data_IF_890495355149
#
_entry.id   IF_890495355149
#
_cell.length_a   1.000
_cell.length_b   1.000
_cell.length_c   1.000
_cell.angle_alpha   90.00
_cell.angle_beta   90.00
_cell.angle_gamma   90.00
#
_symmetry.space_group_name_H-M   'P 1'
#
loop_
_entity.id
_entity.type
_entity.pdbx_description
1 polymer ?
#
# COMPACT_ATOMS: atom_id res chain seq x y z
N UNK A 1 15.07 12.48 33.95
CA UNK A 1 13.58 12.54 33.43
C UNK A 1 12.93 11.94 32.40
N UNK A 2 12.01 10.27 32.38
CA UNK A 2 11.70 9.58 31.46
C UNK A 2 10.78 10.78 30.83
N UNK A 3 10.84 10.45 29.41
CA UNK A 3 10.19 10.82 28.28
C UNK A 3 9.06 9.78 27.92
N UNK A 4 8.06 9.68 29.18
CA UNK A 4 6.88 9.14 29.02
C UNK A 4 5.59 9.96 28.43
N UNK A 5 5.13 9.53 27.63
CA UNK A 5 3.82 10.45 26.52
C UNK A 5 3.52 10.96 25.28
N UNK A 6 3.81 9.73 24.88
CA UNK A 6 3.77 10.48 23.12
C UNK A 6 2.98 9.18 21.98
N UNK A 7 2.56 8.36 23.02
CA UNK A 7 1.99 7.41 21.83
C UNK A 7 0.28 7.57 21.77
N UNK A 8 -0.29 8.25 22.79
CA UNK A 8 -1.36 8.61 22.46
C UNK A 8 -2.07 9.70 21.55
N UNK A 9 -0.94 10.74 21.13
CA UNK A 9 -1.34 11.59 20.30
C UNK A 9 -1.50 11.55 18.90
N UNK A 10 -1.34 10.97 18.29
CA UNK A 10 -1.29 10.19 16.97
C UNK A 10 -2.39 10.02 16.01
N UNK A 11 -3.43 9.96 16.65
CA UNK A 11 -4.98 10.16 15.84
C UNK A 11 -5.57 11.22 16.63
N UNK A 12 -5.00 12.01 17.74
CA UNK A 12 -5.66 12.96 18.00
C UNK A 12 -4.91 14.32 17.00
N UNK A 13 -3.87 14.08 16.96
CA UNK A 13 -3.04 14.93 16.07
C UNK A 13 -3.72 14.97 14.95
N UNK A 14 -3.76 13.92 13.85
CA UNK A 14 -3.94 14.00 12.77
C UNK A 14 -5.58 14.52 12.51
N UNK A 15 -6.62 14.69 13.69
CA UNK A 15 -7.75 15.37 14.04
C UNK A 15 -7.58 17.04 14.05
N UNK A 16 -6.61 17.64 14.97
CA UNK A 16 -6.22 18.48 15.65
C UNK A 16 -6.21 19.56 14.47
N UNK A 17 -4.66 18.86 13.24
CA UNK A 17 -4.26 19.73 12.42
C UNK A 17 -5.60 19.88 10.83
N UNK A 18 -6.11 18.61 11.06
CA UNK A 18 -7.57 19.23 10.17
C UNK A 18 -8.22 20.38 10.59
N UNK A 19 -8.47 20.63 11.98
CA UNK A 19 -9.21 21.69 12.79
C UNK A 19 -8.56 22.84 12.61
N UNK A 20 -6.91 23.15 12.06
CA UNK A 20 -6.41 24.11 12.61
C UNK A 20 -5.59 24.68 11.64
N UNK A 21 -6.36 24.64 10.24
CA UNK A 21 -5.62 25.03 8.72
C UNK A 21 -4.36 24.44 8.35
N UNK A 22 -4.51 23.38 7.71
CA UNK A 22 -3.96 22.48 7.12
C UNK A 22 -2.20 22.77 6.71
N UNK A 23 -1.50 22.99 7.27
CA UNK A 23 -0.11 23.12 6.68
C UNK A 23 0.79 21.71 5.76
N UNK A 24 0.15 21.25 4.65
CA UNK A 24 0.38 20.01 4.07
C UNK A 24 2.02 19.45 4.49
N UNK A 25 3.07 20.46 4.59
CA UNK A 25 4.54 19.60 4.65
C UNK A 25 4.58 19.47 5.87
N UNK A 26 3.77 20.27 7.10
CA UNK A 26 4.02 19.39 8.55
C UNK A 26 3.66 18.20 8.54
N UNK A 27 2.38 18.31 8.54
CA UNK A 27 1.33 16.85 8.20
C UNK A 27 2.52 15.99 7.39
N UNK A 28 2.99 16.16 6.56
CA UNK A 28 3.95 14.99 6.34
C UNK A 28 5.19 14.59 6.79
N UNK A 29 5.88 15.74 7.22
CA UNK A 29 6.91 15.47 8.39
C UNK A 29 6.60 14.93 9.41
N UNK A 30 5.45 15.22 10.35
CA UNK A 30 4.31 14.19 11.16
C UNK A 30 4.43 12.99 11.01
N UNK A 31 3.78 12.86 9.56
CA UNK A 31 3.37 11.02 9.28
C UNK A 31 4.84 10.44 9.17
N UNK A 32 5.57 10.97 8.24
CA UNK A 32 6.97 10.33 7.50
C UNK A 32 7.75 10.30 8.99
N UNK A 33 7.92 10.99 10.21
CA UNK A 33 8.46 10.34 11.12
C UNK A 33 7.74 9.36 12.26
N UNK A 34 6.34 9.42 12.41
CA UNK A 34 5.77 9.10 12.96
C UNK A 34 5.32 7.19 12.62
N UNK A 35 4.81 6.93 11.28
CA UNK A 35 4.69 6.23 10.71
C UNK A 35 5.76 5.44 9.27
N UNK A 36 6.74 6.20 9.13
CA UNK A 36 7.56 4.91 8.50
C UNK A 36 9.20 5.80 9.36
N UNK A 37 9.26 5.19 10.55
CA UNK A 37 10.41 4.67 11.03
C UNK A 37 10.86 4.00 10.22
N UNK A 38 12.55 4.65 10.00
CA UNK A 38 13.58 3.52 8.97
C UNK A 38 13.43 2.30 9.27
N UNK A 39 13.17 1.56 9.13
CA UNK A 39 13.39 0.04 9.62
C UNK A 39 13.92 -0.35 8.40
N UNK A 40 15.09 -0.21 8.28
CA UNK A 40 15.80 -1.32 7.06
C UNK A 40 15.08 -2.72 7.13
N UNK A 41 13.72 -2.94 6.32
CA UNK A 41 13.34 -4.27 6.42
C UNK A 41 15.02 -5.14 5.85
N UNK A 42 15.17 -6.44 6.73
CA UNK A 42 16.37 -6.79 6.35
C UNK A 42 16.22 -7.38 4.87
N UNK A 43 17.06 -7.45 3.71
CA UNK A 43 17.35 -8.37 2.92
C UNK A 43 16.82 -9.26 2.28
N UNK A 44 16.29 -9.87 3.73
CA UNK A 44 15.50 -11.60 3.70
C UNK A 44 14.60 -11.28 3.34
N UNK A 45 14.07 -9.95 2.89
CA UNK A 45 12.68 -9.24 2.59
C UNK A 45 12.41 -9.75 0.93
N UNK A 46 13.89 -10.08 0.18
CA UNK A 46 13.92 -10.47 -0.83
C UNK A 46 13.07 -12.06 -0.77
N UNK A 47 11.74 -12.10 -2.24
CA UNK A 47 11.42 -13.97 -1.83
C UNK A 47 11.87 -14.68 -1.92
N UNK A 48 12.30 -15.90 -1.29
CA UNK A 48 12.32 -17.20 -1.40
C UNK A 48 11.74 -17.69 -2.56
N UNK A 49 11.60 -17.83 -3.33
CA UNK A 49 11.15 -18.66 -4.68
C UNK A 49 9.79 -17.89 -5.34
N UNK A 50 10.01 -17.39 -6.10
CA UNK A 50 8.24 -16.71 -6.71
C UNK A 50 8.97 -15.81 -7.84
N UNK A 51 7.98 -15.27 -8.40
CA UNK A 51 8.22 -13.93 -9.20
C UNK A 51 7.71 -12.33 -8.64
N UNK A 52 8.32 -11.27 -8.40
CA UNK A 52 8.19 -10.07 -8.27
C UNK A 52 8.24 -9.07 -8.91
N UNK A 53 7.53 -8.10 -9.46
CA UNK A 53 7.23 -6.77 -10.55
C UNK A 53 7.18 -5.95 -9.60
N UNK A 54 8.10 -5.06 -10.01
CA UNK A 54 8.15 -4.25 -8.63
C UNK A 54 7.40 -2.09 -9.94
N UNK A 55 6.63 -1.37 -9.12
CA UNK A 55 6.14 -0.35 -10.07
C UNK A 55 6.03 -0.92 -11.27
N UNK A 56 4.69 -2.02 -11.38
CA UNK A 56 4.22 -1.89 -12.97
C UNK A 56 3.20 -1.51 -12.59
N UNK A 57 3.09 -0.70 -14.24
CA UNK A 57 1.99 0.23 -14.15
C UNK A 57 0.79 -0.24 -14.50
N UNK A 58 -0.60 0.16 -14.24
CA UNK A 58 -1.51 0.06 -14.40
C UNK A 58 -2.73 0.78 -15.15
N UNK A 59 -1.56 1.63 -15.22
CA UNK A 59 -3.04 2.91 -16.33
C UNK A 59 -1.80 3.71 -16.80
N UNK A 60 -1.77 4.43 -17.72
CA UNK A 60 -1.34 5.53 -18.03
C UNK A 60 -1.04 7.50 -17.31
N UNK A 61 -2.69 7.08 -17.10
CA UNK A 61 -3.16 8.42 -16.43
C UNK A 61 -2.27 9.22 -14.98
N UNK A 62 -1.21 8.33 -14.78
CA UNK A 62 -0.48 9.31 -13.67
C UNK A 62 1.01 8.19 -13.73
N UNK A 63 2.34 8.55 -13.48
CA UNK A 63 3.20 8.32 -12.72
C UNK A 63 3.09 7.39 -11.95
N UNK A 64 2.16 7.33 -10.71
CA UNK A 64 1.72 7.02 -9.51
C UNK A 64 0.85 5.75 -9.47
N UNK A 65 0.26 5.25 -11.28
CA UNK A 65 -0.45 4.34 -11.47
C UNK A 65 0.22 2.98 -11.22
N UNK A 66 0.76 2.75 -10.27
CA UNK A 66 1.36 1.39 -10.43
C UNK A 66 1.38 0.62 -9.42
N UNK A 67 1.53 -0.47 -9.28
CA UNK A 67 1.48 -2.11 -8.06
C UNK A 67 2.86 -2.42 -8.08
N UNK A 68 2.85 -2.93 -7.35
CA UNK A 68 3.91 -3.94 -7.04
C UNK A 68 3.35 -5.37 -6.69
N UNK A 69 3.51 -6.67 -7.46
CA UNK A 69 2.99 -7.82 -7.38
C UNK A 69 3.95 -8.49 -7.29
N UNK A 70 3.44 -9.64 -6.11
CA UNK A 70 4.30 -10.84 -6.42
C UNK A 70 3.41 -12.16 -6.41
N UNK A 71 4.02 -13.41 -6.68
CA UNK A 71 3.55 -14.47 -6.79
C UNK A 71 4.66 -15.15 -6.64
N UNK A 72 3.87 -16.07 -5.07
CA UNK A 72 4.88 -16.93 -4.86
C UNK A 72 4.35 -18.48 -6.67
N UNK A 73 6.23 -19.44 -5.96
CA UNK A 73 6.05 -20.49 -6.73
C UNK A 73 4.56 -21.62 -6.30
N UNK A 74 3.97 -22.01 -7.30
CA UNK A 74 3.41 -22.64 -7.07
C UNK A 74 2.54 -23.66 -7.89
N UNK A 75 2.30 -24.86 -7.84
CA UNK A 75 2.20 -25.99 -9.06
C UNK A 75 0.04 -25.24 -9.12
N UNK A 76 -0.87 -25.04 -8.46
CA UNK A 76 -1.62 -23.97 -8.89
C UNK A 76 -1.81 -22.86 -8.61
N UNK A 77 -2.66 -21.95 -9.29
CA UNK A 77 -3.12 -20.91 -9.36
C UNK A 77 -3.51 -19.81 -7.94
N UNK A 78 -2.81 -19.66 -7.30
CA UNK A 78 -2.84 -18.88 -6.01
C UNK A 78 -3.79 -17.65 -5.85
N UNK A 79 -4.51 -17.69 -4.37
CA UNK A 79 -5.68 -16.18 -4.47
C UNK A 79 -4.95 -14.99 -4.64
N UNK A 80 -5.07 -14.03 -4.91
CA UNK A 80 -4.73 -12.97 -4.72
C UNK A 80 -5.31 -11.99 -3.48
N UNK A 81 -4.23 -11.42 -2.84
CA UNK A 81 -4.47 -10.10 -1.72
C UNK A 81 -4.35 -8.69 -2.24
N UNK A 82 -5.39 -7.95 -2.81
CA UNK A 82 -4.56 -6.79 -2.86
C UNK A 82 -4.18 -5.63 -1.30
N UNK A 83 -3.36 -4.59 -1.61
CA UNK A 83 -3.14 -4.41 -0.66
C UNK A 83 -3.22 -2.84 -0.97
N UNK A 84 -4.32 -2.05 -0.16
CA UNK A 84 -4.09 -1.00 -0.63
C UNK A 84 -3.78 0.49 1.08
N UNK A 85 -2.78 1.00 0.73
CA UNK A 85 -1.99 1.77 2.08
C UNK A 85 -2.82 2.45 2.47
N UNK A 86 -2.86 3.29 3.52
CA UNK A 86 -2.92 4.36 4.53
C UNK A 86 -1.93 5.65 3.88
N UNK A 87 -2.23 6.30 5.06
CA UNK A 87 -1.43 7.72 5.19
C UNK A 87 -2.33 8.91 4.82
N UNK A 88 -4.03 9.00 5.24
CA UNK A 88 -4.29 10.31 5.53
C UNK A 88 -4.64 10.94 3.91
N UNK A 89 -4.63 9.57 2.74
CA UNK A 89 -4.42 10.48 1.27
C UNK A 89 -3.24 11.41 0.86
N UNK A 90 -2.86 11.93 1.74
CA UNK A 90 -1.44 12.97 1.54
C UNK A 90 0.12 12.44 1.54
N UNK A 91 0.04 11.07 2.19
CA UNK A 91 1.45 10.20 2.56
C UNK A 91 1.57 8.85 1.97
N UNK A 92 2.37 8.21 1.74
CA UNK A 92 2.97 6.94 1.70
C UNK A 92 2.76 5.92 -0.01
N UNK A 93 3.17 4.81 -0.09
CA UNK A 93 3.02 4.41 -1.33
C UNK A 93 3.24 2.73 -0.68
N UNK A 94 3.06 2.23 -2.67
CA UNK A 94 2.68 0.64 -1.90
C UNK A 94 3.88 0.17 -1.63
N UNK A 95 5.20 0.36 -1.36
CA UNK A 95 6.75 -0.08 -0.32
C UNK A 95 6.27 0.80 0.80
N UNK A 96 5.45 1.00 1.39
CA UNK A 96 5.00 1.50 2.94
C UNK A 96 5.41 0.13 3.70
N UNK A 97 5.85 0.13 5.16
CA UNK A 97 6.01 -0.54 6.28
C UNK A 97 5.07 -1.42 6.22
N UNK A 98 4.10 -1.11 6.24
CA UNK A 98 2.77 -1.62 6.29
C UNK A 98 2.38 -2.30 5.15
N UNK A 99 2.19 -2.14 4.42
CA UNK A 99 1.99 -2.90 3.23
C UNK A 99 2.98 -4.03 2.81
N UNK A 100 4.39 -3.75 3.00
CA UNK A 100 5.57 -4.79 3.64
C UNK A 100 5.26 -5.76 4.80
N UNK A 101 4.73 -5.57 5.51
CA UNK A 101 4.38 -6.26 6.13
C UNK A 101 3.41 -7.17 6.51
N UNK A 102 2.23 -6.67 6.02
CA UNK A 102 0.99 -7.54 5.49
C UNK A 102 1.14 -8.68 4.51
N UNK A 103 2.18 -8.01 3.29
CA UNK A 103 2.62 -8.55 2.37
C UNK A 103 3.32 -10.22 2.58
N UNK A 104 4.17 -9.92 3.57
CA UNK A 104 4.90 -10.99 4.39
C UNK A 104 3.55 -11.94 4.94
N UNK A 105 3.28 -11.49 5.53
CA UNK A 105 1.74 -12.17 6.32
C UNK A 105 1.34 -12.63 5.06
N UNK A 106 0.41 -12.62 4.02
CA UNK A 106 -0.06 -12.80 3.06
C UNK A 106 0.85 -14.09 2.27
N UNK A 107 1.82 -13.43 2.21
CA UNK A 107 2.64 -14.72 1.14
C UNK A 107 2.80 -15.92 2.30
N UNK A 108 3.38 -15.90 3.23
CA UNK A 108 3.20 -17.42 4.16
C UNK A 108 2.65 -17.79 4.52
N UNK A 109 1.07 -17.24 4.04
CA UNK A 109 -0.43 -18.18 4.30
C UNK A 109 -0.51 -18.57 2.58
N UNK A 110 0.18 -18.57 1.96
CA UNK A 110 -0.14 -18.78 0.47
C UNK A 110 -1.46 -18.17 -0.18
N UNK A 111 -0.92 -17.08 -0.21
CA UNK A 111 -1.97 -15.63 -1.29
C UNK A 111 -0.46 -14.94 -2.11
N UNK A 112 -0.89 -14.40 -3.08
CA UNK A 112 -0.13 -13.86 -4.57
C UNK A 112 -0.74 -12.35 -4.04
N UNK A 113 -0.26 -11.47 -3.53
CA UNK A 113 0.07 -10.18 -3.03
C UNK A 113 0.44 -9.50 -4.06
N UNK A 114 -0.44 -7.63 -4.74
CA UNK A 114 -0.66 -7.22 -4.85
C UNK A 114 -0.53 -5.51 -4.41
N UNK A 115 0.25 -4.64 -4.04
CA UNK A 115 0.35 -3.82 -3.25
C UNK A 115 0.08 -2.40 -3.88
N UNK A 116 -1.01 -2.17 -3.94
CA UNK A 116 -1.31 -0.62 -4.89
C UNK A 116 -1.19 0.63 -4.61
N UNK A 117 -0.10 1.33 -5.31
CA UNK A 117 0.21 2.74 -5.18
C UNK A 117 -1.31 3.70 -6.28
N UNK A 118 -1.18 4.89 -5.62
CA UNK A 118 -2.58 5.66 -6.17
C UNK A 118 -2.49 7.43 -6.26
N UNK A 119 -3.12 8.21 -6.63
CA UNK A 119 -2.69 9.33 -6.59
C UNK A 119 -3.32 9.78 -5.62
N UNK A 120 -2.15 10.42 -4.67
CA UNK A 120 -2.37 11.40 -3.66
C UNK A 120 -3.30 12.56 -3.76
N UNK A 121 -3.64 13.46 -2.80
CA UNK A 121 -4.88 14.81 -2.74
C UNK A 121 -4.00 16.17 -3.42
N UNK A 122 -2.30 15.87 -3.28
CA UNK A 122 -1.38 16.88 -4.05
C UNK A 122 -1.49 16.94 -5.71
N UNK A 123 -1.57 15.73 -5.71
CA UNK A 123 -2.03 15.46 -7.47
C UNK A 123 -3.13 15.30 -7.74
N UNK A 124 -4.42 14.76 -7.36
CA UNK A 124 -5.29 14.90 -7.71
C UNK A 124 -6.65 14.26 -6.31
N UNK A 125 -7.76 15.60 -6.79
CA UNK A 125 -9.08 15.36 -5.69
C UNK A 125 -9.81 14.12 -5.77
N UNK A 126 -10.08 13.97 -4.72
CA UNK A 126 -11.59 12.76 -4.73
C UNK A 126 -12.44 12.93 -6.00
N UNK A 127 -12.41 11.90 -6.68
CA UNK A 127 -12.60 10.37 -6.40
C UNK A 127 -10.86 9.50 -6.92
N UNK A 128 -10.20 10.25 -7.32
CA UNK A 128 -9.00 9.88 -8.38
C UNK A 128 -8.44 8.98 -7.53
N UNK A 129 -8.01 9.14 -6.37
CA UNK A 129 -7.30 7.53 -5.73
C UNK A 129 -8.51 6.22 -5.68
N UNK A 130 -9.36 6.10 -6.08
CA UNK A 130 -10.91 5.44 -5.39
C UNK A 130 -10.50 4.52 -7.16
N UNK A 131 -10.64 5.57 -8.18
CA UNK A 131 -10.84 5.21 -9.57
C UNK A 131 -9.35 4.41 -9.48
N UNK A 132 -8.33 5.17 -9.44
CA UNK A 132 -7.07 4.27 -9.61
C UNK A 132 -6.70 3.04 -8.80
N UNK A 133 -7.49 2.56 -7.79
CA UNK A 133 -7.48 1.48 -7.35
C UNK A 133 -8.54 0.74 -7.86
N UNK A 134 -9.87 1.12 -8.59
CA UNK A 134 -10.58 0.47 -9.05
C UNK A 134 -9.69 -0.09 -10.33
N UNK A 135 -8.96 0.91 -11.13
CA UNK A 135 -8.21 0.49 -12.12
C UNK A 135 -7.01 -0.21 -11.95
N UNK A 136 -6.45 -0.54 -10.69
CA UNK A 136 -5.52 -1.79 -10.59
C UNK A 136 -6.48 -2.83 -10.49
N UNK A 137 -7.32 -3.05 -9.72
CA UNK A 137 -8.36 -4.28 -9.91
C UNK A 137 -8.66 -5.16 -10.80
N UNK A 138 -9.10 -4.26 -11.92
CA UNK A 138 -9.38 -4.48 -13.67
C UNK A 138 -7.99 -5.12 -14.01
N UNK A 139 -7.37 -4.12 -14.04
CA UNK A 139 -5.34 -4.52 -14.82
C UNK A 139 -5.23 -5.67 -14.21
N UNK A 140 -5.17 -6.16 -12.71
CA UNK A 140 -4.74 -7.67 -11.97
C UNK A 140 -6.01 -8.62 -12.86
N UNK A 141 -7.09 -8.08 -12.91
CA UNK A 141 -7.92 -9.33 -12.76
C UNK A 141 -7.95 -9.84 -14.70
N UNK A 142 -7.75 -8.58 -15.44
CA UNK A 142 -7.24 -9.26 -17.00
C UNK A 142 -6.26 -9.57 -17.10
N UNK A 143 -4.84 -9.42 -15.91
CA UNK A 143 -3.86 -10.25 -16.28
C UNK A 143 -3.27 -10.76 -15.83
N UNK A 144 -4.71 -12.01 -14.78
CA UNK A 144 -4.30 -13.03 -13.77
C UNK A 144 -3.48 -14.30 -14.29
N UNK A 145 -3.96 -14.84 -15.50
CA UNK A 145 -3.36 -15.91 -16.69
C UNK A 145 -1.70 -15.63 -16.60
N UNK A 146 -1.25 -14.25 -16.65
CA UNK A 146 -0.32 -14.01 -17.47
C UNK A 146 1.20 -13.90 -15.95
N UNK A 147 0.74 -13.53 -15.00
CA UNK A 147 1.10 -13.39 -14.16
C UNK A 147 0.89 -15.19 -12.90
N UNK A 148 -0.07 -16.19 -13.04
CA UNK A 148 0.33 -17.22 -12.31
C UNK A 148 -1.04 -16.88 -11.29
N UNK A 149 -1.53 -15.93 -10.83
CA UNK A 149 -2.62 -16.66 -10.24
C UNK A 149 -4.13 -16.46 -10.63
N UNK A 150 -5.26 -16.72 -9.40
CA UNK A 150 -6.71 -17.09 -9.71
C UNK A 150 -7.27 -15.93 -10.00
N UNK A 151 -7.74 -15.04 -10.85
CA UNK A 151 -8.85 -14.29 -11.10
C UNK A 151 -10.01 -14.20 -10.47
N UNK A 152 -10.37 -15.55 -9.96
CA UNK A 152 -11.49 -15.67 -9.23
C UNK A 152 -11.71 -15.20 -7.89
N UNK A 153 -10.83 -15.67 -7.59
CA UNK A 153 -10.21 -15.58 -5.94
C UNK A 153 -9.42 -14.22 -5.39
N UNK A 154 -9.97 -12.76 -5.79
CA UNK A 154 -9.32 -12.33 -5.04
C UNK A 154 -10.17 -11.45 -3.55
N UNK A 155 -8.73 -10.86 -2.89
CA UNK A 155 -9.89 -10.30 -1.56
C UNK A 155 -8.65 -8.76 -2.05
N UNK A 156 -9.34 -7.83 -0.95
CA UNK A 156 -8.87 -6.34 -0.86
C UNK A 156 -9.05 -5.94 0.95
N UNK A 157 -7.42 -5.64 1.63
CA UNK A 157 -7.17 -5.28 2.46
C UNK A 157 -7.13 -4.02 2.24
N UNK A 158 -7.40 -2.77 3.12
CA UNK A 158 -6.71 -1.56 3.21
C UNK A 158 -6.48 -1.05 4.29
N UNK A 159 -5.86 -0.04 4.94
CA UNK A 159 -5.39 0.67 6.31
C UNK A 159 -5.77 2.35 6.15
N UNK A 160 -6.51 2.59 7.32
CA UNK A 160 -7.03 3.80 7.50
C UNK A 160 -7.68 4.30 6.37
N UNK A 161 -7.03 5.62 5.51
CA UNK A 161 -7.42 6.08 4.11
C UNK A 161 -7.66 4.83 2.91
N UNK A 162 -6.92 3.81 2.91
CA UNK A 162 -6.95 2.79 2.23
C UNK A 162 -8.07 1.90 2.57
N UNK A 163 -9.44 2.02 3.30
CA UNK A 163 -10.13 0.70 3.88
C UNK A 163 -11.68 1.65 3.36
#
# INVERSE_FOLDING_TARGET
>A
MKKKGFIIGGICLAAIVGILGYNHEAVRVVFHNVYSPSVKLDDSSKWNGGKAYEKLPYSETSENDYLDLYVPDSEEPMPLIILVHGGGFVYNDSQSRQAQLMYRYFRDHGYACASVNYRLAQEAAFPAGVEDVKSAIRFLRANAEKYGYDPERFAIWGESAGG
#
